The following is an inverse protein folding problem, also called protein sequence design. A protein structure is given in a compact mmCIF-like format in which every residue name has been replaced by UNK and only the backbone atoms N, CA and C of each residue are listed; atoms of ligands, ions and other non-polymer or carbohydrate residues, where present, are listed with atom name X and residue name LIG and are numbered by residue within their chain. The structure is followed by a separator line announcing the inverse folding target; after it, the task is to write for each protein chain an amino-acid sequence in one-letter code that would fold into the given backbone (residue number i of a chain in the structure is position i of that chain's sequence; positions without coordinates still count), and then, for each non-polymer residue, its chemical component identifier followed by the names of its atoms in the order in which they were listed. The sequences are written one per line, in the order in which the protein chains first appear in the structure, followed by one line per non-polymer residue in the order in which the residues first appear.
data_IF_732096937884
#
_entry.id   IF_732096937884
#
_cell.length_a   1.000
_cell.length_b   1.000
_cell.length_c   1.000
_cell.angle_alpha   90.00
_cell.angle_beta   90.00
_cell.angle_gamma   90.00
#
_symmetry.space_group_name_H-M   'P 1'
#
loop_
_entity.id
_entity.type
_entity.pdbx_description
1 polymer ?
#
# COMPACT_ATOMS: atom_id res chain seq x y z
N UNK A 1 -20.55 -107.28 -12.92
CA UNK A 1 -20.08 -106.97 -11.69
C UNK A 1 -19.56 -105.13 -11.65
N UNK A 2 -18.42 -105.75 -13.18
CA UNK A 2 -17.49 -104.31 -13.19
C UNK A 2 -18.16 -103.72 -14.26
N UNK A 3 -19.44 -103.56 -15.08
CA UNK A 3 -20.10 -102.77 -16.02
C UNK A 3 -20.42 -101.55 -15.06
N UNK A 4 -21.52 -101.95 -14.39
CA UNK A 4 -22.23 -101.46 -13.60
C UNK A 4 -21.67 -100.05 -12.51
N UNK A 5 -20.34 -100.53 -12.01
CA UNK A 5 -19.32 -99.35 -11.56
C UNK A 5 -19.20 -98.55 -12.33
N UNK A 6 -18.50 -98.89 -13.23
CA UNK A 6 -17.82 -98.07 -14.60
C UNK A 6 -18.74 -97.18 -15.14
N UNK A 7 -20.21 -97.37 -15.50
CA UNK A 7 -21.11 -96.64 -15.76
C UNK A 7 -21.35 -95.65 -14.31
N UNK A 8 -21.72 -96.15 -12.91
CA UNK A 8 -21.92 -94.97 -12.14
C UNK A 8 -20.66 -94.16 -12.16
N UNK A 9 -19.83 -94.67 -11.91
CA UNK A 9 -18.49 -93.56 -12.06
C UNK A 9 -18.64 -92.77 -12.89
N UNK A 10 -19.00 -92.86 -14.02
CA UNK A 10 -19.24 -91.89 -15.22
C UNK A 10 -20.00 -90.84 -15.25
N UNK A 11 -21.55 -91.45 -14.79
CA UNK A 11 -22.59 -90.25 -14.51
C UNK A 11 -22.13 -89.39 -13.04
N UNK A 12 -21.39 -89.93 -12.36
CA UNK A 12 -20.83 -88.98 -11.23
C UNK A 12 -19.90 -87.90 -11.72
N UNK A 13 -19.62 -88.56 -12.25
CA UNK A 13 -18.33 -87.25 -12.99
C UNK A 13 -18.72 -86.09 -14.03
N UNK A 14 -20.23 -86.60 -14.82
CA UNK A 14 -20.75 -85.72 -15.37
C UNK A 14 -21.58 -85.23 -14.42
N UNK A 15 -22.40 -85.52 -13.27
CA UNK A 15 -22.88 -84.78 -12.00
C UNK A 15 -21.86 -84.02 -11.63
N UNK A 16 -20.77 -84.36 -11.43
CA UNK A 16 -19.57 -82.91 -10.67
C UNK A 16 -19.60 -82.22 -11.86
N UNK A 17 -19.07 -82.53 -13.10
CA UNK A 17 -18.78 -81.49 -14.53
C UNK A 17 -19.63 -80.17 -13.99
N UNK A 18 -20.67 -80.84 -14.21
CA UNK A 18 -22.53 -80.49 -14.06
C UNK A 18 -22.29 -79.24 -12.73
N UNK A 19 -21.92 -79.70 -11.71
CA UNK A 19 -21.86 -79.02 -10.52
C UNK A 19 -20.92 -78.05 -10.74
N UNK A 20 -19.53 -78.23 -10.92
CA UNK A 20 -19.21 -77.36 -11.14
C UNK A 20 -19.02 -76.24 -12.22
N UNK A 21 -19.63 -76.48 -13.45
CA UNK A 21 -20.22 -75.82 -14.60
C UNK A 21 -20.57 -74.95 -14.09
N UNK A 22 -22.26 -75.41 -13.55
CA UNK A 22 -22.91 -74.51 -13.03
C UNK A 22 -22.49 -73.72 -11.58
N UNK A 23 -21.63 -73.65 -10.63
CA UNK A 23 -20.76 -72.96 -9.55
C UNK A 23 -20.05 -71.69 -10.50
N UNK A 24 -18.92 -72.70 -11.42
CA UNK A 24 -18.48 -71.27 -12.18
C UNK A 24 -19.47 -70.15 -13.17
N UNK A 25 -20.31 -70.83 -13.59
CA UNK A 25 -21.31 -69.73 -14.00
C UNK A 25 -22.21 -69.01 -12.72
N UNK A 26 -22.27 -69.32 -12.07
CA UNK A 26 -22.67 -68.43 -10.96
C UNK A 26 -22.14 -67.38 -10.09
N UNK A 27 -20.96 -67.78 -10.18
CA UNK A 27 -19.92 -67.25 -9.26
C UNK A 27 -18.99 -66.35 -10.48
N UNK A 28 -19.24 -65.81 -12.07
CA UNK A 28 -19.12 -65.16 -12.77
C UNK A 28 -19.72 -63.52 -12.28
N UNK A 29 -18.53 -62.85 -11.62
CA UNK A 29 -19.20 -61.59 -11.36
C UNK A 29 -20.55 -60.93 -12.55
N UNK A 30 -21.56 -60.59 -12.37
CA UNK A 30 -22.63 -59.92 -13.34
C UNK A 30 -21.48 -59.15 -14.05
N UNK A 31 -21.01 -59.19 -15.71
CA UNK A 31 -20.51 -58.19 -16.05
C UNK A 31 -21.18 -56.33 -15.94
N UNK A 32 -20.82 -55.86 -14.88
CA UNK A 32 -21.31 -54.63 -14.94
C UNK A 32 -21.16 -53.72 -16.62
N UNK A 33 -22.40 -53.37 -16.40
CA UNK A 33 -22.92 -52.34 -17.77
C UNK A 33 -21.41 -51.99 -17.90
N UNK A 34 -21.00 -51.61 -18.51
CA UNK A 34 -19.73 -50.82 -19.54
C UNK A 34 -20.16 -49.22 -19.02
N UNK A 35 -21.40 -48.69 -19.04
CA UNK A 35 -21.72 -47.53 -19.04
C UNK A 35 -21.97 -47.01 -17.85
N UNK A 36 -22.49 -48.29 -16.71
CA UNK A 36 -22.47 -47.86 -15.32
C UNK A 36 -21.12 -47.53 -14.77
N UNK A 37 -20.08 -48.45 -15.14
CA UNK A 37 -18.49 -48.78 -14.07
C UNK A 37 -18.11 -46.94 -14.85
N UNK A 38 -18.31 -46.39 -16.50
CA UNK A 38 -17.88 -45.06 -17.39
C UNK A 38 -18.61 -44.04 -16.31
N UNK A 39 -19.79 -44.11 -15.99
CA UNK A 39 -20.75 -43.04 -15.03
C UNK A 39 -20.02 -42.90 -13.84
N UNK A 40 -19.49 -43.94 -12.99
CA UNK A 40 -19.29 -44.47 -11.73
C UNK A 40 -17.58 -43.42 -11.93
N UNK A 41 -17.10 -43.40 -12.79
CA UNK A 41 -15.66 -43.26 -12.56
C UNK A 41 -15.57 -41.57 -13.21
N UNK A 42 -16.43 -40.92 -13.56
CA UNK A 42 -16.66 -39.69 -14.30
C UNK A 42 -16.94 -38.72 -12.85
N UNK A 43 -17.89 -39.64 -11.86
CA UNK A 43 -18.52 -39.30 -10.76
C UNK A 43 -17.25 -39.03 -9.87
N UNK A 44 -16.04 -40.32 -9.41
CA UNK A 44 -15.36 -40.00 -8.59
C UNK A 44 -13.92 -39.24 -9.13
N UNK A 45 -13.88 -38.84 -10.77
CA UNK A 45 -13.13 -37.87 -10.92
C UNK A 45 -13.85 -36.55 -10.44
N UNK A 46 -14.80 -35.98 -10.65
CA UNK A 46 -15.86 -35.03 -10.78
C UNK A 46 -15.20 -34.58 -8.90
N UNK A 47 -15.84 -35.35 -8.04
CA UNK A 47 -15.23 -35.70 -6.78
C UNK A 47 -14.08 -35.03 -6.18
N UNK A 48 -12.97 -36.04 -6.59
CA UNK A 48 -11.41 -35.69 -6.89
C UNK A 48 -11.42 -34.14 -7.08
N UNK A 49 -12.40 -33.50 -7.82
CA UNK A 49 -11.88 -32.28 -8.55
C UNK A 49 -12.38 -31.35 -7.58
N UNK A 50 -13.73 -31.57 -6.71
CA UNK A 50 -14.45 -31.17 -6.53
C UNK A 50 -13.60 -30.39 -4.91
N UNK A 51 -13.16 -31.81 -5.04
CA UNK A 51 -12.06 -31.85 -2.92
C UNK A 51 -10.68 -31.14 -3.30
N UNK A 52 -10.35 -31.28 -4.55
CA UNK A 52 -8.77 -30.21 -5.02
C UNK A 52 -9.57 -28.97 -5.09
N UNK A 53 -10.47 -28.72 -5.64
CA UNK A 53 -10.85 -27.27 -5.50
C UNK A 53 -11.63 -26.72 -3.99
N UNK A 54 -12.08 -27.50 -3.07
CA UNK A 54 -12.45 -27.29 -1.89
C UNK A 54 -11.43 -27.01 -1.12
N UNK A 55 -10.08 -27.61 -0.98
CA UNK A 55 -8.63 -27.76 -0.35
C UNK A 55 -7.88 -26.47 -0.87
N UNK A 56 -8.28 -25.77 -2.11
CA UNK A 56 -7.62 -24.66 -2.41
C UNK A 56 -8.19 -23.24 -1.75
N UNK A 57 -9.88 -24.00 -2.19
CA UNK A 57 -10.44 -22.54 -1.48
C UNK A 57 -10.06 -22.21 0.03
N UNK A 58 -9.92 -23.08 0.58
CA UNK A 58 -9.81 -23.48 2.18
C UNK A 58 -8.38 -22.72 2.55
N UNK A 59 -7.37 -23.32 1.32
CA UNK A 59 -6.44 -22.57 1.85
C UNK A 59 -6.16 -20.68 1.43
N UNK A 60 -6.85 -20.20 0.46
CA UNK A 60 -7.05 -19.22 0.09
C UNK A 60 -7.84 -18.47 0.61
N UNK A 61 -8.77 -18.61 1.84
CA UNK A 61 -9.63 -18.32 3.18
C UNK A 61 -8.86 -17.93 4.01
N UNK A 62 -7.98 -19.22 4.52
CA UNK A 62 -7.16 -18.94 5.34
C UNK A 62 -5.92 -18.18 5.23
N UNK A 63 -4.96 -17.75 3.68
CA UNK A 63 -4.31 -16.65 3.42
C UNK A 63 -4.97 -15.42 3.28
N UNK A 64 -6.24 -15.29 2.80
CA UNK A 64 -6.69 -14.09 2.78
C UNK A 64 -7.48 -13.56 4.67
N UNK A 65 -7.56 -14.50 5.82
CA UNK A 65 -7.89 -14.29 7.06
C UNK A 65 -6.50 -13.50 7.43
N UNK A 66 -5.36 -14.41 6.91
CA UNK A 66 -4.03 -13.74 7.70
C UNK A 66 -3.43 -12.27 7.55
N UNK A 67 -3.55 -12.15 6.07
CA UNK A 67 -3.17 -10.80 5.34
C UNK A 67 -4.24 -10.06 5.73
N UNK A 68 -5.83 -10.29 6.09
CA UNK A 68 -6.90 -9.41 6.84
C UNK A 68 -6.44 -8.96 8.20
N UNK A 69 -5.74 -9.86 9.29
CA UNK A 69 -5.55 -9.78 10.57
C UNK A 69 -3.99 -8.67 10.14
N UNK A 70 -2.96 -9.04 9.30
CA UNK A 70 -1.57 -8.10 9.41
C UNK A 70 -2.14 -7.01 9.07
N UNK A 71 -3.26 -6.47 8.02
CA UNK A 71 -3.33 -5.39 7.81
C UNK A 71 -4.41 -4.46 8.53
N UNK A 72 -5.35 -5.43 9.70
CA UNK A 72 -5.80 -4.82 10.87
C UNK A 72 -4.93 -3.87 11.63
N UNK A 73 -3.44 -4.68 12.05
CA UNK A 73 -2.67 -4.84 12.72
C UNK A 73 -1.59 -3.54 12.60
N UNK A 74 -1.42 -3.24 10.90
CA UNK A 74 -0.88 -2.23 10.18
C UNK A 74 -2.00 -1.08 10.61
N UNK A 75 -3.10 -0.89 10.22
CA UNK A 75 -4.00 0.21 10.49
C UNK A 75 -3.87 0.38 12.31
N UNK A 76 -4.33 -0.33 13.06
CA UNK A 76 -4.08 -0.16 14.58
C UNK A 76 -2.37 0.46 15.23
N UNK A 77 -1.62 -0.01 14.35
CA UNK A 77 -0.38 0.83 14.24
C UNK A 77 -0.54 2.43 14.12
N UNK A 78 -0.87 2.81 12.84
CA UNK A 78 -0.70 4.14 11.95
C UNK A 78 -1.87 4.62 12.60
N UNK A 79 -3.23 4.40 13.35
CA UNK A 79 -4.02 4.87 13.99
C UNK A 79 -3.26 5.19 15.67
N UNK A 80 -2.48 4.44 16.26
CA UNK A 80 -1.52 4.80 17.42
C UNK A 80 -0.57 6.05 17.27
N UNK A 81 0.11 5.75 15.71
CA UNK A 81 0.92 6.76 15.77
C UNK A 81 0.10 8.38 15.58
N UNK A 82 -1.20 8.52 14.98
CA UNK A 82 -1.59 9.40 14.59
C UNK A 82 -1.99 10.25 15.91
N UNK A 83 -2.52 9.68 17.12
CA UNK A 83 -2.93 9.98 18.12
C UNK A 83 -1.80 10.35 19.43
N UNK A 84 -0.68 9.99 18.90
CA UNK A 84 0.46 10.06 19.69
C UNK A 84 0.88 12.00 18.93
N UNK A 85 0.40 12.20 17.60
CA UNK A 85 0.90 13.15 16.64
C UNK A 85 -0.14 14.24 17.15
N UNK A 86 -1.21 13.94 17.35
CA UNK A 86 -1.96 14.80 17.82
C UNK A 86 -1.91 15.35 19.09
N UNK A 87 -1.74 14.36 20.47
CA UNK A 87 -1.59 14.99 21.66
C UNK A 87 -0.38 15.88 21.94
N UNK A 88 0.84 15.18 20.79
CA UNK A 88 1.91 16.51 20.11
C UNK A 88 1.49 18.21 19.97
N UNK A 89 0.86 17.93 19.04
CA UNK A 89 0.32 19.30 18.52
C UNK A 89 -0.33 20.03 19.41
N UNK A 90 -1.58 19.23 20.34
CA UNK A 90 -2.28 20.10 21.60
C UNK A 90 -1.65 20.29 22.70
N UNK A 91 -0.22 19.87 23.00
CA UNK A 91 0.52 20.43 23.78
C UNK A 91 1.55 21.72 23.27
N UNK A 92 1.57 21.52 21.95
CA UNK A 92 2.29 23.04 20.94
C UNK A 92 1.18 23.89 21.32
N UNK A 93 0.10 23.75 21.13
CA UNK A 93 -1.18 24.68 20.91
C UNK A 93 -1.54 25.01 22.24
N UNK A 94 -1.43 24.26 23.76
CA UNK A 94 -1.61 25.22 24.77
C UNK A 94 -0.21 25.74 25.06
N UNK A 95 1.38 25.45 24.98
CA UNK A 95 2.28 26.46 25.14
C UNK A 95 2.05 27.93 23.97
N UNK A 96 1.77 27.39 23.43
CA UNK A 96 1.40 28.85 22.00
C UNK A 96 0.62 29.81 22.48
N UNK A 97 -0.52 29.48 23.49
CA UNK A 97 -1.47 29.52 23.68
C UNK A 97 -1.35 30.57 25.33
N UNK A 98 -0.43 29.68 26.10
CA UNK A 98 -0.01 30.76 26.96
C UNK A 98 1.64 31.92 26.51
N UNK A 99 1.89 31.76 25.68
CA UNK A 99 3.11 32.81 25.27
C UNK A 99 2.35 33.47 24.17
N UNK A 100 1.16 33.50 23.98
CA UNK A 100 -0.22 34.43 23.74
C UNK A 100 -0.28 35.25 24.69
N UNK A 101 -1.28 34.01 25.52
CA UNK A 101 -1.88 35.35 26.93
C UNK A 101 -0.02 36.30 27.62
N UNK A 102 0.65 35.44 27.35
CA UNK A 102 1.69 36.66 28.07
C UNK A 102 1.95 37.48 27.12
N UNK A 103 1.99 37.91 25.88
CA UNK A 103 2.66 39.13 24.84
C UNK A 103 1.08 40.02 25.30
N UNK A 104 -0.36 39.56 25.24
CA UNK A 104 -1.28 40.49 25.04
C UNK A 104 -1.08 40.86 26.40
N UNK A 105 -0.42 40.38 27.60
CA UNK A 105 -0.74 40.89 28.71
C UNK A 105 0.69 41.79 29.09
N UNK A 106 2.12 41.49 28.35
CA UNK A 106 3.21 42.42 28.27
C UNK A 106 3.34 43.61 27.11
N UNK A 107 2.37 43.49 26.39
CA UNK A 107 2.45 44.66 25.44
C UNK A 107 1.57 46.01 25.66
N UNK A 108 2.08 47.00 26.23
CA UNK A 108 0.83 48.23 26.66
C UNK A 108 0.56 48.49 25.25
N UNK A 109 -0.48 48.29 24.86
CA UNK A 109 -1.25 48.64 23.85
C UNK A 109 -1.38 49.97 23.84
N UNK A 110 -1.69 50.78 25.31
CA UNK A 110 -2.14 52.19 25.40
C UNK A 110 -0.88 53.00 24.97
N UNK A 111 0.26 52.35 25.31
CA UNK A 111 1.50 53.22 25.00
C UNK A 111 1.98 52.90 23.28
N UNK A 112 1.59 51.86 22.41
CA UNK A 112 1.93 51.60 21.49
C UNK A 112 0.65 52.62 20.94
N UNK A 113 -0.52 52.75 20.85
CA UNK A 113 -0.96 53.73 20.48
C UNK A 113 -0.71 55.32 20.41
N UNK A 114 -0.57 55.69 22.00
CA UNK A 114 0.31 56.79 21.96
C UNK A 114 1.74 57.39 21.34
N UNK A 115 2.19 56.09 21.14
CA UNK A 115 3.76 56.30 20.19
C UNK A 115 2.93 56.74 18.47
N UNK A 116 2.06 55.71 18.16
CA UNK A 116 1.86 55.73 17.26
C UNK A 116 1.20 57.22 16.49
N UNK A 117 0.48 57.86 17.81
CA UNK A 117 -0.48 59.37 17.29
C UNK A 117 0.81 60.40 17.51
N UNK A 118 1.72 59.63 18.18
CA UNK A 118 2.92 60.91 18.35
C UNK A 118 3.98 61.04 17.27
N UNK A 119 3.62 59.50 16.60
CA UNK A 119 4.75 59.92 15.23
C UNK A 119 3.92 60.53 14.19
N UNK A 120 2.24 60.23 13.76
CA UNK A 120 1.34 61.29 13.17
C UNK A 120 2.22 62.85 13.58
N UNK A 121 2.01 62.93 14.73
CA UNK A 121 2.04 64.43 14.96
C UNK A 121 3.26 65.26 14.87
N UNK A 122 5.05 63.84 15.05
CA UNK A 122 5.96 64.30 14.24
C UNK A 122 5.83 64.64 12.57
N UNK A 123 5.10 63.71 12.38
CA UNK A 123 5.15 63.26 10.90
C UNK A 123 4.82 64.93 9.95
N UNK A 124 3.53 64.96 11.09
CA UNK A 124 2.73 66.47 10.38
C UNK A 124 4.03 67.37 10.54
N UNK A 125 4.44 67.75 11.81
CA UNK A 125 5.72 68.67 12.05
C UNK A 125 6.70 69.03 11.07
N UNK A 126 7.43 67.85 10.53
CA UNK A 126 8.27 68.08 9.95
C UNK A 126 7.85 68.56 7.93
N UNK A 127 6.97 67.48 8.21
CA UNK A 127 6.26 68.26 5.90
C UNK A 127 5.71 69.65 7.18
N UNK A 128 5.37 70.28 7.55
CA UNK A 128 4.95 71.50 8.07
C UNK A 128 6.51 72.25 8.07
N UNK A 129 7.16 71.90 8.31
CA UNK A 129 8.69 72.40 8.87
C UNK A 129 9.41 72.60 6.93
N UNK A 130 8.82 71.41 6.23
CA UNK A 130 9.55 71.31 4.89
C UNK A 130 8.82 72.53 4.06
N UNK A 131 7.56 72.87 4.62
CA UNK A 131 6.44 73.97 3.71
C UNK A 131 5.73 73.23 2.95
N UNK A 132 5.30 72.26 3.36
CA UNK A 132 3.93 71.33 2.53
C UNK A 132 2.63 72.35 3.03
N UNK A 133 1.75 72.50 2.34
CA UNK A 133 0.55 72.95 2.77
C UNK A 133 -0.37 72.53 3.46
N UNK A 134 -1.31 72.97 4.68
CA UNK A 134 -2.12 72.05 5.42
C UNK A 134 -2.98 70.99 4.53
N UNK A 135 -3.39 70.90 3.12
CA UNK A 135 -4.19 70.24 2.45
C UNK A 135 -3.24 68.98 1.90
N UNK A 136 -2.01 69.16 1.66
CA UNK A 136 -1.39 67.94 1.46
C UNK A 136 -0.78 67.24 2.71
N UNK A 137 -0.58 68.19 3.63
CA UNK A 137 -0.49 67.10 4.97
C UNK A 137 -1.98 66.42 5.66
N UNK A 138 -2.76 67.00 5.48
CA UNK A 138 -4.02 66.30 5.83
C UNK A 138 -4.06 64.57 4.74
N UNK A 139 -3.84 65.01 3.75
CA UNK A 139 -3.80 64.03 2.91
C UNK A 139 -3.06 62.65 2.86
N UNK A 140 -1.76 62.31 3.72
CA UNK A 140 -0.44 62.15 3.84
C UNK A 140 -0.68 61.52 5.78
N UNK A 141 -1.43 62.42 6.55
CA UNK A 141 -1.36 62.15 7.94
C UNK A 141 -2.33 62.28 8.03
N UNK A 142 -3.04 61.05 9.13
CA UNK A 142 -4.36 61.04 9.43
C UNK A 142 -4.64 61.43 10.49
N UNK A 143 -4.39 63.15 10.53
CA UNK A 143 -4.83 64.05 12.01
C UNK A 143 -6.11 64.87 11.46
N UNK A 144 -6.57 65.49 12.53
CA UNK A 144 -7.65 66.33 12.03
C UNK A 144 -7.16 68.09 11.41
N UNK A 145 -8.13 68.25 10.28
CA UNK A 145 -7.64 69.84 9.77
C UNK A 145 -7.07 70.90 10.97
N UNK A 146 -7.92 70.51 11.93
CA UNK A 146 -7.60 71.77 13.04
C UNK A 146 -5.99 71.45 13.78
N UNK A 147 -5.92 70.19 13.99
CA UNK A 147 -4.76 69.94 14.50
C UNK A 147 -3.35 70.35 13.90
N UNK A 148 -3.42 69.93 12.45
CA UNK A 148 -2.41 70.48 11.13
C UNK A 148 -2.22 71.85 11.35
N UNK A 149 -3.46 72.92 10.87
CA UNK A 149 -3.26 73.98 11.31
C UNK A 149 -2.90 74.71 12.42
N UNK A 150 -3.19 74.14 13.40
CA UNK A 150 -2.01 74.34 14.85
C UNK A 150 -0.96 74.17 15.09
N UNK A 151 -0.39 72.57 14.36
CA UNK A 151 1.63 72.50 14.08
C UNK A 151 1.91 72.93 12.92
N UNK A 152 0.76 73.85 11.86
CA UNK A 152 1.91 74.47 11.16
C UNK A 152 2.37 75.36 11.33
N UNK A 153 1.17 76.21 11.77
CA UNK A 153 1.27 77.53 12.22
C UNK A 153 2.40 77.96 13.47
N UNK A 154 2.29 76.87 14.46
CA UNK A 154 3.46 76.73 15.66
C UNK A 154 4.65 76.59 15.11
N UNK A 155 4.69 75.54 14.30
CA UNK A 155 6.21 75.70 13.93
C UNK A 155 7.20 76.60 12.91
N UNK A 156 5.97 77.15 11.91
CA UNK A 156 6.13 78.39 11.44
C UNK A 156 6.73 79.46 12.23
N UNK A 157 6.08 79.74 13.29
CA UNK A 157 6.41 81.07 14.24
C UNK A 157 7.15 81.08 15.16
N UNK A 158 7.28 79.60 16.05
CA UNK A 158 8.27 79.46 16.31
C UNK A 158 9.91 78.58 15.85
N UNK A 159 9.73 77.92 14.45
CA UNK A 159 10.95 76.78 14.07
C UNK A 159 11.52 76.27 14.86
N UNK A 160 10.43 75.67 16.18
CA UNK A 160 10.70 74.36 16.85
C UNK A 160 11.16 73.17 16.62
N UNK A 161 10.79 72.73 15.48
CA UNK A 161 11.15 71.42 15.08
C UNK A 161 12.72 71.17 14.63
N UNK A 162 13.81 70.03 15.85
CA UNK A 162 14.92 70.37 15.84
C UNK A 162 14.72 68.04 15.47
N UNK A 163 14.86 68.13 14.16
CA UNK A 163 14.64 66.63 14.10
C UNK A 163 15.86 65.78 14.86
N UNK A 164 17.44 66.35 15.31
CA UNK A 164 18.22 65.69 15.87
C UNK A 164 17.30 65.68 17.49
N UNK A 165 16.74 66.10 17.94
CA UNK A 165 15.91 66.20 19.63
C UNK A 165 15.36 64.86 19.77
N UNK A 166 14.32 64.36 18.56
CA UNK A 166 13.87 63.13 18.45
C UNK A 166 14.19 61.93 19.08
N UNK A 167 13.26 61.28 19.99
CA UNK A 167 13.38 59.88 19.85
C UNK A 167 14.32 58.98 18.99
N UNK A 168 15.08 58.04 19.02
CA UNK A 168 15.18 56.95 18.12
C UNK A 168 14.65 56.22 17.38
N UNK A 169 13.47 55.64 18.09
CA UNK A 169 12.01 55.05 17.46
C UNK A 169 11.11 55.52 16.60
N UNK A 170 11.28 57.44 16.43
CA UNK A 170 9.97 57.75 16.24
C UNK A 170 10.68 58.17 14.37
N UNK A 171 12.54 57.93 14.56
CA UNK A 171 12.75 57.97 13.02
C UNK A 171 12.81 56.75 12.37
N UNK A 172 12.92 55.42 13.25
CA UNK A 172 12.86 54.16 12.59
C UNK A 172 11.12 54.03 11.72
N UNK A 173 10.22 54.29 12.52
CA UNK A 173 8.91 54.12 11.69
C UNK A 173 8.83 54.89 11.01
N UNK A 174 9.62 55.93 10.71
CA UNK A 174 8.98 56.46 9.90
C UNK A 174 10.09 56.13 8.03
N UNK A 175 10.93 55.38 8.24
CA UNK A 175 12.09 55.36 7.11
C UNK A 175 11.43 53.19 7.03
N UNK A 176 10.69 52.90 7.54
CA UNK A 176 9.89 51.94 7.47
C UNK A 176 8.77 52.17 6.14
N UNK A 177 8.08 53.14 6.48
CA UNK A 177 6.60 53.70 6.11
C UNK A 177 6.65 54.26 4.53
N UNK A 178 8.33 54.53 4.43
CA UNK A 178 8.75 54.92 2.64
C UNK A 178 8.94 54.00 1.82
N UNK A 179 10.13 52.21 2.90
CA UNK A 179 10.17 51.41 2.09
C UNK A 179 8.79 50.04 2.13
N UNK A 180 8.27 50.54 2.92
CA UNK A 180 6.60 49.60 2.55
C UNK A 180 6.15 49.50 1.08
N UNK A 181 6.75 49.46 -0.16
CA UNK A 181 6.30 48.73 -1.48
C UNK A 181 6.11 47.48 -1.30
N UNK A 182 4.84 46.91 -1.51
CA UNK A 182 4.51 45.63 -1.33
C UNK A 182 5.26 44.60 -2.35
N UNK A 183 6.34 44.73 -2.68
CA UNK A 183 6.91 43.61 -3.65
C UNK A 183 8.16 42.99 -2.77
N UNK A 184 8.06 42.93 -1.73
CA UNK A 184 9.13 41.91 -1.08
C UNK A 184 8.46 40.92 0.16
N UNK A 185 6.95 40.86 0.17
CA UNK A 185 6.28 39.69 0.97
C UNK A 185 6.71 38.21 0.81
N UNK A 186 6.82 37.96 -0.31
CA UNK A 186 7.18 36.56 -0.57
C UNK A 186 8.95 36.21 0.17
N UNK A 187 9.65 37.14 0.79
CA UNK A 187 10.83 36.49 1.30
C UNK A 187 10.81 36.89 2.69
N UNK A 188 9.94 37.13 3.50
CA UNK A 188 9.73 37.43 5.34
C UNK A 188 9.86 35.66 5.80
N UNK A 189 11.20 35.10 5.47
CA UNK A 189 11.49 34.45 6.93
C UNK A 189 10.90 34.50 8.56
N UNK A 190 9.88 34.73 8.60
CA UNK A 190 8.71 35.03 9.86
C UNK A 190 9.63 33.42 10.59
N UNK A 191 10.70 33.26 11.40
CA UNK A 191 10.92 32.42 12.60
C UNK A 191 12.31 33.02 12.68
N UNK A 192 13.17 34.11 13.26
CA UNK A 192 14.16 33.70 14.09
C UNK A 192 13.68 34.28 15.42
N UNK A 193 13.47 33.57 16.25
CA UNK A 193 13.36 32.98 17.64
C UNK A 193 14.66 33.62 18.50
N UNK A 194 14.76 35.15 19.23
CA UNK A 194 15.38 35.19 20.08
C UNK A 194 16.53 34.21 20.35
N UNK A 195 18.04 34.83 19.88
CA UNK A 195 19.38 33.75 20.44
C UNK A 195 19.13 34.08 21.81
N UNK A 196 19.13 33.05 22.40
CA UNK A 196 19.47 32.08 23.22
C UNK A 196 20.55 31.46 23.16
N UNK A 197 21.91 32.28 23.50
CA UNK A 197 22.73 31.36 23.66
C UNK A 197 23.46 29.73 24.34
N UNK A 198 22.74 28.66 23.16
CA UNK A 198 22.89 27.27 23.62
C UNK A 198 23.31 26.90 22.26
N UNK A 199 24.63 26.85 21.50
CA UNK A 199 24.93 26.51 20.13
C UNK A 199 25.16 25.00 20.21
N UNK A 200 23.09 24.81 19.67
CA UNK A 200 22.83 23.70 18.69
C UNK A 200 23.17 23.76 17.56
N UNK A 201 23.76 23.27 16.78
CA UNK A 201 24.14 23.47 14.95
C UNK A 201 22.87 23.13 14.30
N UNK A 202 22.20 24.08 14.06
CA UNK A 202 20.46 24.20 13.73
C UNK A 202 20.32 23.68 11.94
N UNK A 203 21.83 23.29 11.59
CA UNK A 203 22.21 23.29 10.47
C UNK A 203 22.13 21.44 10.29
N UNK A 204 22.18 20.76 10.98
CA UNK A 204 21.66 19.48 11.31
C UNK A 204 20.74 18.85 11.36
N UNK A 205 19.88 19.90 12.08
CA UNK A 205 17.80 19.62 12.00
C UNK A 205 17.15 19.37 11.11
N UNK A 206 17.75 20.60 9.77
CA UNK A 206 17.02 20.15 8.54
C UNK A 206 18.20 19.38 7.36
N UNK A 207 19.06 18.36 7.46
CA UNK A 207 19.40 17.78 6.90
C UNK A 207 18.65 16.58 6.53
N UNK A 208 18.18 16.24 5.49
CA UNK A 208 17.09 16.13 4.94
C UNK A 208 18.29 14.34 5.31
N UNK A 209 17.83 13.53 5.97
CA UNK A 209 18.38 12.06 6.45
C UNK A 209 18.91 11.36 5.44
N UNK A 210 20.30 11.89 5.54
CA UNK A 210 20.73 11.56 3.78
C UNK A 210 20.73 9.86 4.04
N UNK A 211 20.16 8.90 3.37
CA UNK A 211 19.08 8.00 3.53
C UNK A 211 20.71 6.96 3.58
N UNK A 212 21.12 6.54 4.69
CA UNK A 212 22.41 5.80 4.77
C UNK A 212 22.78 4.73 3.41
N UNK A 213 23.38 5.17 2.90
CA UNK A 213 23.85 4.46 1.65
C UNK A 213 24.26 3.36 1.47
N UNK A 214 24.82 2.90 3.03
CA UNK A 214 25.81 1.85 3.48
C UNK A 214 24.59 1.16 3.92
N UNK A 215 23.83 1.51 4.58
CA UNK A 215 22.38 0.66 5.13
C UNK A 215 21.88 0.20 4.26
N UNK A 216 21.17 0.92 3.33
CA UNK A 216 20.85 0.20 1.55
C UNK A 216 21.42 -0.33 0.98
N UNK A 217 22.85 -0.18 0.99
CA UNK A 217 23.41 -1.70 0.35
C UNK A 217 23.44 -2.45 1.36
N UNK A 218 23.73 -2.52 2.62
CA UNK A 218 23.86 -3.64 3.56
C UNK A 218 22.28 -4.66 3.23
N UNK A 219 21.31 -3.78 3.47
CA UNK A 219 19.80 -4.43 2.74
C UNK A 219 19.38 -4.96 1.57
N UNK A 220 20.38 -4.15 0.57
CA UNK A 220 20.69 -4.95 -0.92
C UNK A 220 20.80 -5.88 -0.69
N UNK A 221 22.32 -6.33 -0.66
CA UNK A 221 22.80 -7.43 -0.43
C UNK A 221 22.24 -8.82 0.42
N UNK A 222 21.61 -8.14 1.59
CA UNK A 222 20.96 -9.52 2.28
C UNK A 222 19.52 -9.85 1.96
N UNK A 223 19.03 -8.64 0.98
CA UNK A 223 18.28 -9.06 -0.09
C UNK A 223 18.26 -9.89 -0.91
N UNK A 224 19.61 -9.48 -1.80
CA UNK A 224 20.16 -10.70 -2.83
C UNK A 224 20.39 -11.91 -2.04
N UNK A 225 21.41 -11.81 -1.21
CA UNK A 225 21.19 -13.22 -0.54
C UNK A 225 19.94 -14.11 -0.12
N UNK A 226 18.94 -13.54 -0.02
CA UNK A 226 17.67 -14.43 0.26
C UNK A 226 17.15 -14.50 -1.06
N UNK A 227 17.54 -13.87 -1.92
CA UNK A 227 16.79 -14.66 -3.35
C UNK A 227 17.50 -15.44 -3.80
N UNK A 228 18.55 -15.59 -3.51
CA UNK A 228 19.79 -16.76 -4.00
C UNK A 228 19.66 -17.88 -3.49
N UNK A 229 19.28 -18.25 -2.03
CA UNK A 229 19.22 -19.27 -1.20
C UNK A 229 17.24 -19.27 -1.53
N UNK A 230 16.63 -18.48 -1.51
CA UNK A 230 15.22 -19.62 -2.43
C UNK A 230 15.26 -20.05 -3.95
N UNK A 231 16.13 -19.24 -4.70
CA UNK A 231 16.76 -20.12 -5.68
C UNK A 231 17.25 -21.55 -5.88
N UNK A 232 18.58 -21.68 -5.33
CA UNK A 232 19.02 -22.69 -4.37
C UNK A 232 18.03 -23.88 -3.60
N UNK A 233 17.15 -23.25 -3.18
CA UNK A 233 15.89 -23.95 -2.59
C UNK A 233 14.89 -24.34 -3.79
N UNK A 234 14.53 -23.95 -4.25
CA UNK A 234 13.79 -23.66 -5.82
C UNK A 234 14.52 -24.96 -6.82
N UNK A 235 15.84 -25.02 -7.36
CA UNK A 235 16.82 -25.59 -7.85
C UNK A 235 16.97 -27.48 -7.07
N UNK A 236 17.32 -27.20 -6.05
CA UNK A 236 16.84 -28.73 -5.08
C UNK A 236 15.84 -29.03 -5.30
N UNK A 237 14.68 -28.44 -4.70
CA UNK A 237 13.13 -29.11 -5.36
C UNK A 237 12.66 -29.33 -6.53
N UNK A 238 13.33 -29.01 -7.16
CA UNK A 238 12.93 -29.12 -9.02
C UNK A 238 14.41 -30.02 -9.20
N UNK A 239 15.08 -30.61 -8.54
CA UNK A 239 16.35 -31.74 -8.46
C UNK A 239 15.75 -32.94 -8.17
N UNK A 240 14.77 -32.66 -7.52
CA UNK A 240 13.97 -33.79 -6.41
C UNK A 240 13.08 -34.07 -6.92
N UNK A 241 12.34 -33.26 -7.53
CA UNK A 241 11.18 -33.43 -8.38
C UNK A 241 11.42 -34.11 -9.37
N UNK A 242 12.31 -33.76 -10.08
CA UNK A 242 12.71 -34.74 -11.24
C UNK A 242 13.30 -35.99 -11.38
N UNK A 243 13.83 -35.99 -9.46
CA UNK A 243 14.66 -37.83 -9.15
C UNK A 243 13.44 -38.52 -9.05
N UNK A 244 12.28 -37.60 -8.44
CA UNK A 244 11.00 -38.72 -8.11
C UNK A 244 10.04 -39.25 -9.29
N UNK A 245 10.49 -38.36 -10.37
CA UNK A 245 9.39 -38.42 -11.35
C UNK A 245 10.06 -39.64 -12.59
N UNK A 246 11.16 -39.37 -12.63
CA UNK A 246 12.31 -40.48 -12.65
C UNK A 246 11.94 -42.13 -12.41
N UNK A 247 12.26 -42.37 -10.85
CA UNK A 247 11.41 -42.81 -9.89
C UNK A 247 9.75 -43.90 -10.32
N UNK A 248 9.77 -42.90 -10.92
CA UNK A 248 7.91 -43.24 -10.75
C UNK A 248 7.59 -43.80 -12.56
N UNK A 249 8.96 -43.56 -13.56
CA UNK A 249 8.58 -43.67 -14.67
C UNK A 249 9.34 -44.86 -14.87
N UNK A 250 10.10 -45.29 -14.15
CA UNK A 250 11.09 -46.64 -13.50
C UNK A 250 9.89 -47.50 -13.83
N UNK A 251 9.18 -47.07 -12.27
CA UNK A 251 8.06 -47.79 -11.52
C UNK A 251 7.00 -48.16 -12.80
N UNK A 252 6.65 -47.76 -13.58
CA UNK A 252 5.65 -47.80 -14.27
C UNK A 252 6.29 -48.63 -15.73
N UNK A 253 7.59 -48.64 -15.87
CA UNK A 253 7.76 -49.26 -17.31
C UNK A 253 8.14 -50.81 -16.66
N UNK A 254 8.47 -50.97 -15.19
CA UNK A 254 8.72 -52.59 -14.53
C UNK A 254 7.23 -52.76 -14.84
N UNK A 255 6.06 -51.93 -14.18
CA UNK A 255 4.46 -53.24 -13.98
C UNK A 255 4.06 -52.93 -15.50
N UNK A 256 4.55 -52.27 -16.53
CA UNK A 256 4.29 -52.38 -17.87
C UNK A 256 4.75 -53.41 -18.59
N UNK A 257 6.03 -53.83 -18.40
CA UNK A 257 7.00 -54.81 -18.31
C UNK A 257 6.12 -56.09 -17.75
N UNK A 258 6.13 -56.41 -16.47
CA UNK A 258 5.12 -57.42 -16.02
C UNK A 258 4.30 -57.69 -16.50
N UNK A 259 2.91 -57.02 -16.91
CA UNK A 259 1.51 -56.97 -17.31
C UNK A 259 1.65 -57.23 -19.13
N UNK A 260 2.90 -57.10 -19.42
CA UNK A 260 2.85 -57.38 -20.95
C UNK A 260 3.34 -58.82 -21.08
N UNK A 261 3.82 -59.67 -20.43
CA UNK A 261 4.31 -61.03 -20.70
C UNK A 261 2.73 -61.98 -20.68
N UNK A 262 2.19 -61.80 -21.64
CA UNK A 262 0.89 -62.60 -21.94
C UNK A 262 1.74 -63.85 -22.85
N UNK A 263 1.27 -65.29 -22.18
CA UNK A 263 2.21 -66.52 -22.56
C UNK A 263 1.20 -66.30 -24.06
N UNK A 264 2.65 -66.58 -25.36
CA UNK A 264 2.56 -66.84 -26.65
C UNK A 264 1.48 -68.12 -27.44
N UNK A 265 0.57 -67.69 -27.92
CA UNK A 265 0.15 -69.43 -28.58
C UNK A 265 0.30 -68.44 -30.34
N UNK A 266 0.83 -69.14 -31.14
CA UNK A 266 1.39 -69.14 -32.42
C UNK A 266 0.14 -68.20 -33.50
N UNK A 267 1.08 -67.14 -33.81
CA UNK A 267 1.37 -67.27 -36.02
C UNK A 267 -0.06 -66.44 -36.69
N UNK A 268 0.57 -66.34 -37.49
CA UNK A 268 -0.02 -64.50 -38.09
C UNK A 268 -1.57 -64.52 -39.07
N UNK A 269 -2.07 -63.31 -39.08
CA UNK A 269 -1.99 -62.96 -40.85
C UNK A 269 -2.61 -61.82 -40.32
N UNK A 270 -2.35 -60.53 -41.44
CA UNK A 270 -3.03 -59.71 -42.34
C UNK A 270 -2.64 -57.94 -41.70
N UNK A 271 -2.90 -56.82 -42.39
CA UNK A 271 -2.25 -55.69 -42.10
C UNK A 271 -3.51 -54.80 -42.55
N UNK A 272 -3.42 -53.43 -42.22
CA UNK A 272 -3.65 -52.07 -41.57
C UNK A 272 -5.06 -51.72 -41.72
N UNK A 273 -5.38 -50.73 -41.06
CA UNK A 273 -6.71 -49.85 -41.48
C UNK A 273 -6.28 -48.59 -40.99
N UNK A 274 -5.68 -47.66 -41.29
CA UNK A 274 -5.31 -45.96 -40.77
C UNK A 274 -6.95 -45.78 -40.61
N UNK A 275 -7.29 -45.19 -39.45
CA UNK A 275 -8.48 -43.99 -39.31
C UNK A 275 -7.81 -42.85 -38.87
N UNK A 276 -7.77 -41.58 -39.14
CA UNK A 276 -7.94 -40.33 -38.95
C UNK A 276 -8.54 -40.31 -37.63
N UNK A 277 -7.35 -39.66 -36.78
CA UNK A 277 -8.56 -38.84 -35.59
C UNK A 277 -9.13 -37.71 -35.95
N UNK A 278 -10.10 -37.34 -35.21
CA UNK A 278 -10.75 -35.68 -35.53
C UNK A 278 -9.65 -35.24 -34.22
N UNK A 279 -9.37 -34.41 -34.55
CA UNK A 279 -8.53 -33.03 -33.88
C UNK A 279 -9.49 -32.04 -33.48
N UNK A 280 -10.12 -32.00 -32.30
CA UNK A 280 -11.06 -31.43 -31.48
C UNK A 280 -10.17 -30.03 -31.06
N UNK A 281 -9.97 -28.99 -31.66
CA UNK A 281 -9.87 -27.72 -30.94
C UNK A 281 -10.63 -27.42 -30.00
N UNK A 282 -9.97 -27.81 -28.65
CA UNK A 282 -11.05 -26.45 -27.59
C UNK A 282 -9.68 -25.99 -27.47
N UNK A 283 -10.78 -24.25 -27.91
CA UNK A 283 -10.05 -23.33 -27.22
C UNK A 283 -9.76 -23.04 -25.94
N UNK A 284 -8.29 -22.67 -26.31
CA UNK A 284 -8.15 -22.05 -24.60
C UNK A 284 -9.10 -20.94 -24.47
N UNK A 285 -9.36 -20.78 -22.62
CA UNK A 285 -10.36 -20.22 -22.27
C UNK A 285 -9.67 -18.53 -22.04
N UNK A 286 -10.25 -17.93 -22.95
CA UNK A 286 -9.25 -16.69 -22.94
C UNK A 286 -9.75 -15.64 -21.53
N UNK A 287 -8.99 -15.98 -20.74
CA UNK A 287 -8.63 -14.73 -19.56
C UNK A 287 -8.82 -13.43 -19.96
N UNK A 288 -9.94 -13.04 -19.60
CA UNK A 288 -10.42 -11.28 -19.89
C UNK A 288 -9.67 -10.95 -18.63
N UNK A 289 -9.06 -9.49 -18.47
CA UNK A 289 -8.62 -9.50 -17.55
C UNK A 289 -9.61 -8.32 -16.92
N UNK A 290 -9.20 -8.63 -15.50
CA UNK A 290 -10.23 -7.99 -14.41
C UNK A 290 -9.57 -6.42 -14.60
N UNK A 291 -11.41 -6.05 -14.94
CA UNK A 291 -11.10 -4.37 -15.68
C UNK A 291 -11.78 -3.75 -13.92
N UNK A 292 -11.04 -3.33 -13.23
CA UNK A 292 -11.26 -2.24 -12.12
C UNK A 292 -11.71 -1.06 -12.54
N UNK A 293 -12.67 -0.91 -12.05
CA UNK A 293 -13.64 0.09 -12.65
C UNK A 293 -13.83 1.19 -11.42
N UNK A 294 -12.99 2.27 -11.34
CA UNK A 294 -13.10 3.05 -10.33
C UNK A 294 -14.61 3.38 -9.92
N UNK A 295 -14.90 3.39 -8.80
CA UNK A 295 -16.02 4.07 -8.35
C UNK A 295 -16.18 5.41 -8.49
N UNK A 296 -17.15 5.97 -9.33
CA UNK A 296 -17.16 7.72 -8.89
C UNK A 296 -17.66 7.82 -7.77
N UNK A 297 -17.37 7.63 -6.61
CA UNK A 297 -18.45 8.22 -5.85
C UNK A 297 -19.66 9.47 -5.77
N UNK A 298 -19.27 10.33 -6.41
CA UNK A 298 -20.36 11.49 -7.16
C UNK A 298 -21.83 11.34 -8.24
N UNK A 299 -21.49 9.72 -8.88
CA UNK A 299 -22.47 8.90 -9.93
C UNK A 299 -23.18 7.64 -8.96
N UNK A 300 -22.70 6.82 -8.48
CA UNK A 300 -23.12 5.76 -8.12
C UNK A 300 -24.06 5.48 -6.96
N UNK A 301 -24.70 7.22 -6.64
CA UNK A 301 -25.02 7.89 -4.78
C UNK A 301 -26.45 8.02 -5.00
N UNK A 302 -26.58 8.03 -6.47
CA UNK A 302 -28.02 8.51 -6.63
C UNK A 302 -29.28 7.16 -7.23
#
# INVERSE_FOLDING_TARGET
MSFWVLLQVLVNLILLAGVVGMWVRLNRPPKDDPRLSKGLQLLQSKIAVLEDLSDRTETQVNQLTALLEQKVKDIQAKIQAADKQIGKIDQNMQKSMEVAKIFQDRIPHTEIIERQNTVKYVKAARMAHQGSSVDEIAREVDLSRGEIEFIAKVNRDQLMFCEDSLPEWANEEMEESAQSDLSDVDNISFMTPLQREIPIEISTAFEVPKTDQEALKKLGDAFKAACNEVKAEEAAAQQTANNVSALFNVTQNIAQTFLSEKPTPAAPTAAPVEKKRPVLHIGEPEIRPVQFRRIDLAKDLD
#
